data_IF_506735728267
#
_entry.id   IF_506735728267
#
_cell.length_a   1.000
_cell.length_b   1.000
_cell.length_c   1.000
_cell.angle_alpha   90.00
_cell.angle_beta   90.00
_cell.angle_gamma   90.00
#
_symmetry.space_group_name_H-M   'P 1'
#
loop_
_entity.id
_entity.type
_entity.pdbx_description
1 polymer ?
#
# COMPACT_ATOMS: atom_id res chain seq x y z
N UNK A 1 2.35 16.54 -0.69
CA UNK A 1 2.94 15.18 -1.33
C UNK A 1 3.97 14.48 -0.05
N UNK A 2 5.17 15.05 0.19
CA UNK A 2 6.34 14.71 0.75
C UNK A 2 5.70 14.68 2.50
N UNK A 3 5.04 15.59 3.19
CA UNK A 3 4.36 15.41 4.05
C UNK A 3 3.35 14.27 4.49
N UNK A 4 2.74 14.03 3.30
CA UNK A 4 1.88 13.14 3.43
C UNK A 4 2.50 11.19 3.77
N UNK A 5 4.01 11.58 2.99
CA UNK A 5 4.43 10.11 3.10
C UNK A 5 5.08 9.93 4.43
N UNK A 6 5.75 10.83 4.83
CA UNK A 6 6.11 11.10 6.63
C UNK A 6 5.63 10.82 7.16
N UNK A 7 4.23 11.31 6.82
CA UNK A 7 3.10 11.08 8.22
C UNK A 7 2.54 9.49 8.31
N UNK A 8 2.45 8.92 7.12
CA UNK A 8 2.58 7.41 6.76
C UNK A 8 3.86 6.54 7.48
N UNK A 9 4.49 6.93 7.22
CA UNK A 9 5.80 6.36 7.46
C UNK A 9 5.83 6.27 9.11
N UNK A 10 5.84 7.48 9.88
CA UNK A 10 5.48 7.54 11.01
C UNK A 10 4.59 6.69 12.08
N UNK A 11 3.63 6.88 11.28
CA UNK A 11 2.32 5.93 11.96
C UNK A 11 2.41 4.44 11.86
N UNK A 12 3.47 3.37 10.65
CA UNK A 12 4.20 2.38 10.75
C UNK A 12 5.15 2.09 10.99
N UNK A 13 6.17 3.00 11.49
CA UNK A 13 7.71 2.44 12.17
C UNK A 13 7.14 1.98 13.42
N UNK A 14 6.49 2.05 14.82
CA UNK A 14 6.52 1.68 15.70
C UNK A 14 5.77 -0.23 15.25
N UNK A 15 5.42 -0.37 14.36
CA UNK A 15 4.69 -1.71 13.75
C UNK A 15 5.48 -2.81 13.07
N UNK A 16 6.50 -2.20 12.22
CA UNK A 16 7.56 -2.23 11.75
C UNK A 16 8.85 -2.91 12.35
N UNK A 17 9.16 -1.71 13.22
CA UNK A 17 9.72 -2.01 14.57
C UNK A 17 9.81 -3.24 15.59
N UNK A 18 8.29 -2.97 15.57
CA UNK A 18 7.79 -4.63 16.84
C UNK A 18 8.01 -5.72 16.30
N UNK A 19 7.46 -5.58 14.94
CA UNK A 19 7.84 -7.25 14.10
C UNK A 19 9.09 -7.63 13.42
N UNK A 20 10.32 -6.74 13.21
CA UNK A 20 11.65 -6.77 12.93
C UNK A 20 12.03 -6.42 12.25
N UNK A 21 10.92 -5.79 11.46
CA UNK A 21 10.99 -5.10 9.86
C UNK A 21 11.60 -3.58 9.19
N UNK A 22 12.18 -3.41 8.63
CA UNK A 22 12.96 -2.07 7.50
C UNK A 22 11.59 -1.37 6.89
N UNK A 23 11.57 0.03 7.47
CA UNK A 23 10.59 0.47 7.04
C UNK A 23 11.16 1.69 5.64
N UNK A 24 11.47 1.73 4.35
CA UNK A 24 11.96 2.57 3.82
C UNK A 24 11.27 3.24 3.34
N UNK A 25 11.65 4.69 3.14
CA UNK A 25 10.96 5.32 2.74
C UNK A 25 11.95 5.86 1.26
N UNK A 26 11.26 6.05 -0.03
CA UNK A 26 12.01 6.48 -1.29
C UNK A 26 11.37 7.18 -1.82
N UNK A 27 11.59 8.66 -1.69
CA UNK A 27 10.79 10.01 -1.78
C UNK A 27 11.84 10.74 -3.19
N UNK A 28 11.01 10.12 -4.15
CA UNK A 28 11.62 10.67 -5.62
C UNK A 28 11.40 12.32 -6.04
N UNK A 29 10.59 13.26 -5.07
CA UNK A 29 10.19 14.04 -5.42
C UNK A 29 10.57 15.48 -4.40
N UNK A 30 11.21 16.57 -5.27
CA UNK A 30 11.47 17.62 -4.55
C UNK A 30 10.63 18.23 -3.54
N UNK A 31 11.14 18.63 -2.31
CA UNK A 31 10.70 19.22 -1.16
C UNK A 31 9.52 20.39 -1.55
N UNK A 32 9.99 21.28 -2.88
CA UNK A 32 9.42 22.07 -3.29
C UNK A 32 8.12 21.65 -3.94
N UNK A 33 7.44 20.37 -4.44
CA UNK A 33 7.13 19.60 -5.15
C UNK A 33 5.09 20.13 -4.47
N UNK A 34 4.25 20.43 -5.56
CA UNK A 34 2.75 20.52 -4.99
C UNK A 34 2.02 20.21 -6.29
N UNK A 35 1.03 19.85 -5.53
CA UNK A 35 0.21 19.18 -6.66
C UNK A 35 -1.18 19.09 -6.15
N UNK A 36 -2.47 19.21 -7.03
CA UNK A 36 -4.05 19.10 -6.04
C UNK A 36 -4.47 17.05 -6.27
N UNK A 37 -3.93 16.84 -5.18
CA UNK A 37 -5.04 15.57 -5.01
C UNK A 37 -5.83 15.71 -3.24
N UNK A 38 -6.94 14.84 -3.78
CA UNK A 38 -7.66 14.51 -1.98
C UNK A 38 -6.09 13.93 -1.01
N UNK A 39 -6.17 14.04 -0.75
CA UNK A 39 -4.94 14.09 0.25
C UNK A 39 -5.33 13.01 1.07
N UNK A 40 -6.99 12.74 1.96
CA UNK A 40 -7.98 11.80 2.71
C UNK A 40 -7.89 10.64 1.76
N UNK A 41 -8.12 10.42 0.85
CA UNK A 41 -8.66 9.51 -0.01
C UNK A 41 -7.00 8.55 -0.42
N UNK A 42 -6.14 9.75 -0.77
CA UNK A 42 -4.74 9.04 -0.99
C UNK A 42 -4.06 8.51 0.31
N UNK A 43 -4.28 9.16 1.36
CA UNK A 43 -4.18 8.39 2.83
C UNK A 43 -4.53 7.19 3.21
N UNK A 44 -5.91 7.06 2.74
CA UNK A 44 -6.61 6.07 3.29
C UNK A 44 -6.64 4.78 2.21
N UNK A 45 -5.95 4.86 0.81
CA UNK A 45 -5.38 3.71 0.23
C UNK A 45 -3.99 3.32 0.71
N UNK A 46 -2.60 4.18 0.95
CA UNK A 46 -1.63 3.87 1.12
C UNK A 46 -1.88 3.29 2.34
N UNK A 47 -2.54 4.05 3.68
CA UNK A 47 -2.62 3.14 5.13
C UNK A 47 -3.14 1.52 5.00
N UNK A 48 -3.93 1.25 3.60
CA UNK A 48 -4.50 -0.15 3.55
C UNK A 48 -3.49 -1.20 3.04
N UNK A 49 -2.79 -0.29 1.91
CA UNK A 49 -1.63 -1.02 1.43
C UNK A 49 -0.25 -1.47 2.38
N UNK A 50 -0.14 -0.22 3.21
CA UNK A 50 1.62 -0.45 3.76
C UNK A 50 0.77 -1.46 5.18
N UNK A 51 -0.53 -1.38 5.64
CA UNK A 51 -1.04 -2.82 6.21
C UNK A 51 -0.98 -4.12 5.73
N UNK A 52 -1.64 -4.24 4.55
CA UNK A 52 -0.97 -5.56 3.97
C UNK A 52 0.11 -5.64 3.73
N UNK A 53 1.19 -5.06 3.56
CA UNK A 53 2.48 -5.30 3.31
C UNK A 53 2.75 -5.48 4.50
N UNK A 54 3.04 -5.12 5.42
CA UNK A 54 3.40 -5.12 7.25
C UNK A 54 3.03 -6.68 7.88
N UNK A 55 1.68 -6.75 7.43
CA UNK A 55 0.29 -7.99 7.88
C UNK A 55 1.24 -9.42 7.12
N UNK A 56 1.80 -9.34 5.68
CA UNK A 56 2.21 -10.25 5.04
C UNK A 56 3.74 -10.73 5.08
N UNK A 57 4.60 -9.49 5.82
CA UNK A 57 6.06 -9.91 5.69
C UNK A 57 6.46 -9.99 6.95
N UNK A 58 6.84 -10.97 6.31
CA UNK A 58 7.81 -12.04 8.36
C UNK A 58 9.02 -11.60 8.69
N UNK A 59 10.09 -11.16 7.72
CA UNK A 59 10.87 -10.46 7.76
C UNK A 59 11.69 -10.06 6.73
N UNK A 60 12.52 -9.07 6.71
CA UNK A 60 13.08 -8.13 5.57
C UNK A 60 12.10 -6.76 5.51
N UNK A 61 12.15 -6.25 4.68
CA UNK A 61 11.60 -5.15 4.44
C UNK A 61 9.84 -4.67 3.74
N UNK A 62 9.76 -3.23 4.27
CA UNK A 62 8.62 -2.32 3.38
C UNK A 62 9.10 -1.14 3.54
N UNK A 63 8.57 -0.88 1.65
CA UNK A 63 9.43 -0.03 1.33
C UNK A 63 7.96 1.21 0.86
N UNK A 64 7.80 2.56 1.50
CA UNK A 64 7.21 3.52 0.76
C UNK A 64 7.68 4.42 -0.16
N UNK A 65 7.56 4.49 -1.71
CA UNK A 65 7.35 4.57 -2.33
C UNK A 65 6.82 5.91 -2.86
N UNK A 66 7.44 6.98 -3.22
CA UNK A 66 6.68 8.34 -4.23
C UNK A 66 7.39 8.65 -5.22
N UNK A 67 7.13 8.61 -6.30
CA UNK A 67 7.93 9.17 -7.47
C UNK A 67 6.79 10.66 -8.50
N UNK A 68 7.42 11.09 -9.50
CA UNK A 68 6.30 12.00 -10.31
C UNK A 68 6.78 11.35 -11.98
N UNK A 69 6.23 10.99 -12.74
CA UNK A 69 6.17 10.56 -14.01
C UNK A 69 5.93 11.76 -14.77
N UNK A 70 6.26 12.05 -16.33
CA UNK A 70 5.46 13.04 -17.17
C UNK A 70 3.41 13.09 -17.12
N UNK A 71 3.22 12.19 -16.33
CA UNK A 71 1.70 11.85 -16.81
C UNK A 71 0.86 11.83 -15.76
N UNK A 72 1.74 11.91 -14.29
CA UNK A 72 0.91 11.41 -12.89
C UNK A 72 2.10 11.26 -11.99
N UNK A 73 1.07 11.03 -10.91
CA UNK A 73 2.42 10.69 -9.42
C UNK A 73 2.11 9.74 -9.46
N UNK A 74 2.67 8.70 -9.39
CA UNK A 74 2.91 7.14 -8.65
C UNK A 74 3.58 6.84 -7.28
N UNK A 75 2.23 6.30 -6.55
CA UNK A 75 2.69 6.28 -5.30
C UNK A 75 2.99 4.20 -5.64
N UNK A 76 4.30 3.86 -4.49
CA UNK A 76 3.94 2.46 -4.52
C UNK A 76 4.12 2.09 -3.31
N UNK A 77 4.18 1.05 -2.71
CA UNK A 77 4.45 0.65 -1.44
C UNK A 77 5.23 -1.27 -2.04
N UNK A 78 5.94 -1.22 -1.53
CA UNK A 78 6.89 -2.92 -2.20
C UNK A 78 7.23 -3.10 -0.86
N UNK A 79 7.17 -4.46 -0.89
CA UNK A 79 7.43 -5.55 0.22
C UNK A 79 7.90 -6.85 -0.28
N UNK A 80 9.03 -7.82 1.12
CA UNK A 80 9.80 -8.88 0.64
C UNK A 80 9.43 -10.25 1.30
N UNK A 81 7.88 -10.28 1.08
CA UNK A 81 6.66 -11.00 1.79
C UNK A 81 6.72 -12.27 1.28
N UNK A 82 6.05 -12.55 1.53
CA UNK A 82 5.17 -14.04 0.87
C UNK A 82 4.89 -14.19 -0.20
N UNK A 83 4.62 -13.19 -0.89
CA UNK A 83 3.94 -12.33 -2.50
C UNK A 83 3.14 -13.33 -2.62
N UNK A 84 2.51 -12.93 -3.97
CA UNK A 84 0.92 -13.92 -4.46
C UNK A 84 1.21 -14.67 -5.90
N UNK A 85 0.57 -15.69 -5.46
CA UNK A 85 0.36 -16.60 -6.73
C UNK A 85 -0.34 -15.88 -7.63
N UNK A 86 -0.11 -15.95 -8.99
CA UNK A 86 -0.93 -15.52 -10.57
C UNK A 86 -2.37 -15.70 -10.16
N UNK A 87 -3.25 -16.67 -9.60
CA UNK A 87 -4.52 -16.81 -8.93
C UNK A 87 -5.25 -16.24 -8.23
N UNK A 88 -4.20 -15.76 -7.28
CA UNK A 88 -4.48 -15.02 -6.28
C UNK A 88 -4.35 -13.24 -6.70
N UNK A 89 -3.77 -13.19 -7.72
CA UNK A 89 -3.27 -11.44 -8.12
C UNK A 89 -4.44 -11.60 -9.01
N UNK A 90 -5.33 -12.34 -9.93
CA UNK A 90 -5.90 -12.02 -10.50
C UNK A 90 -7.71 -11.74 -9.88
N UNK A 91 -7.49 -12.03 -8.73
CA UNK A 91 -8.96 -11.86 -7.51
C UNK A 91 -8.33 -10.67 -6.17
N UNK A 92 -7.89 -10.19 -6.02
CA UNK A 92 -7.36 -9.68 -5.27
C UNK A 92 -8.06 -8.62 -4.79
N UNK A 93 -8.70 -7.80 -5.98
CA UNK A 93 -9.50 -6.33 -6.32
C UNK A 93 -10.93 -7.10 -6.29
N UNK A 94 -11.63 -8.46 -6.48
CA UNK A 94 -13.03 -8.65 -6.01
C UNK A 94 -13.21 -8.27 -4.42
N UNK A 95 -14.15 -8.18 -4.06
CA UNK A 95 -14.63 -7.85 -3.19
C UNK A 95 -14.90 -9.19 -2.27
N UNK A 96 -14.42 -9.44 -0.90
CA UNK A 96 -14.33 -10.80 -0.07
C UNK A 96 -13.79 -11.53 -0.88
N UNK A 97 -12.92 -11.44 -1.71
CA UNK A 97 -12.08 -12.56 -2.53
C UNK A 97 -10.66 -12.37 -0.87
N UNK A 98 -10.77 -13.64 -0.38
CA UNK A 98 -9.56 -14.11 0.82
C UNK A 98 -8.99 -15.16 0.09
N UNK A 99 -7.82 -14.74 -0.13
CA UNK A 99 -7.01 -16.07 -0.94
C UNK A 99 -6.60 -17.53 0.02
N UNK A 100 -7.26 -17.57 1.16
CA UNK A 100 -7.22 -18.87 1.92
C UNK A 100 -7.84 -18.64 3.32
N UNK A 101 -8.63 -19.52 3.72
CA UNK A 101 -9.16 -19.92 4.81
C UNK A 101 -8.66 -20.10 6.17
N UNK A 102 -7.38 -20.07 5.91
CA UNK A 102 -6.37 -20.20 7.00
C UNK A 102 -5.76 -18.53 7.65
N UNK A 103 -5.45 -17.98 6.77
CA UNK A 103 -5.08 -16.99 6.40
C UNK A 103 -5.86 -15.68 7.19
N UNK A 104 -7.13 -16.12 6.83
CA UNK A 104 -8.49 -15.26 7.04
C UNK A 104 -8.56 -15.21 8.62
N UNK A 105 -8.32 -16.62 9.45
CA UNK A 105 -8.37 -17.08 10.94
C UNK A 105 -7.90 -16.50 11.71
N UNK A 106 -6.33 -16.10 11.06
CA UNK A 106 -5.02 -15.95 11.89
C UNK A 106 -5.05 -14.06 11.61
N UNK A 107 -5.48 -14.14 10.77
CA UNK A 107 -5.12 -12.46 10.74
C UNK A 107 -5.88 -11.14 10.09
N UNK A 108 -7.54 -11.43 10.02
CA UNK A 108 -8.46 -10.96 10.31
C UNK A 108 -8.52 -10.12 8.93
N UNK A 109 -9.51 -9.93 8.11
CA UNK A 109 -10.34 -8.77 7.40
C UNK A 109 -11.14 -9.33 6.79
N UNK A 110 -12.21 -7.94 5.66
CA UNK A 110 -13.09 -8.47 5.34
C UNK A 110 -13.30 -8.70 3.71
N UNK A 111 -12.15 -8.51 3.21
CA UNK A 111 -11.27 -8.35 1.79
C UNK A 111 -12.11 -7.31 1.07
N UNK A 112 -12.50 -6.09 1.94
CA UNK A 112 -12.75 -4.88 1.24
C UNK A 112 -11.89 -3.64 1.08
N UNK A 113 -10.68 -4.06 1.78
CA UNK A 113 -9.60 -2.83 1.73
C UNK A 113 -9.08 -2.39 0.46
N UNK A 114 -8.76 -3.80 -0.70
CA UNK A 114 -8.32 -3.35 -1.57
C UNK A 114 -9.17 -3.13 -2.69
N UNK A 115 -10.42 -3.26 -2.89
CA UNK A 115 -11.75 -3.02 -3.97
C UNK A 115 -11.91 -1.70 -3.45
N UNK A 116 -12.08 -1.25 -2.27
CA UNK A 116 -12.33 0.09 -1.94
C UNK A 116 -11.46 0.91 -2.20
N UNK A 117 -9.69 0.90 -2.20
CA UNK A 117 -8.92 1.14 -2.44
C UNK A 117 -8.95 1.67 -3.87
N UNK A 118 -8.80 0.61 -5.25
CA UNK A 118 -9.21 0.47 -6.47
C UNK A 118 -10.24 1.70 -6.88
N UNK A 119 -11.68 1.24 -6.33
CA UNK A 119 -12.51 2.52 -6.14
C UNK A 119 -12.40 3.60 -6.07
N UNK A 120 -11.42 4.04 -4.84
CA UNK A 120 -10.99 5.41 -4.67
C UNK A 120 -9.95 6.22 -5.53
N UNK A 121 -9.04 5.28 -6.05
CA UNK A 121 -8.11 5.77 -7.21
C UNK A 121 -8.71 5.72 -8.67
N UNK A 122 -10.16 5.50 -9.20
CA UNK A 122 -10.31 5.23 -10.25
C UNK A 122 -11.54 6.46 -10.22
N UNK A 123 -12.11 7.28 -8.71
CA UNK A 123 -12.66 8.03 -8.48
C UNK A 123 -12.33 9.62 -8.86
N UNK A 124 -10.36 9.50 -8.58
CA UNK A 124 -9.69 10.08 -8.80
C UNK A 124 -8.68 10.72 -9.89
N UNK A 125 -9.89 9.57 -11.08
CA UNK A 125 -8.89 9.35 -12.67
C UNK A 125 -7.63 8.64 -12.32
N UNK A 126 -7.17 7.83 -11.32
CA UNK A 126 -6.46 7.08 -11.29
C UNK A 126 -6.42 5.73 -11.33
N UNK A 127 -5.63 4.80 -10.97
CA UNK A 127 -5.28 3.14 -11.03
C UNK A 127 -4.50 2.62 -10.07
N UNK A 128 -4.81 1.11 -9.45
CA UNK A 128 -3.97 0.62 -8.80
C UNK A 128 -3.71 -0.79 -9.52
N UNK A 129 -1.82 -1.14 -9.44
CA UNK A 129 -1.66 -2.12 -10.00
C UNK A 129 -1.01 -3.16 -9.12
N UNK A 130 -0.69 -4.28 -9.68
CA UNK A 130 0.35 -5.07 -8.32
C UNK A 130 1.19 -6.10 -9.19
N UNK A 131 1.82 -6.01 -9.16
CA UNK A 131 2.80 -7.37 -9.24
C UNK A 131 3.15 -7.94 -8.38
N UNK A 132 3.65 -9.23 -7.91
CA UNK A 132 4.47 -10.23 -6.93
C UNK A 132 5.00 -11.31 -7.47
#
# INVERSE_FOLDING_TARGET
VVKLINDIHAMFSPQTKAKGLSLVLDCQLEKSYFTRLDLTRVKQILINLCANAIKFTHKGQVTIGVSKTEQALVFSIKDTGIGMRASQLKLIFECFSQADNSISRRFGGTGLGLSLSQQLAAMMGGYISVQS
#
